data_IF_986166106210
#
_entry.id   IF_986166106210
#
_cell.length_a   1.000
_cell.length_b   1.000
_cell.length_c   1.000
_cell.angle_alpha   90.00
_cell.angle_beta   90.00
_cell.angle_gamma   90.00
#
_symmetry.space_group_name_H-M   'P 1'
#
loop_
_entity.id
_entity.type
_entity.pdbx_description
1 polymer ?
#
# COMPACT_ATOMS: atom_id res chain seq x y z
N UNK A 1 -25.50 1.05 47.87
CA UNK A 1 -25.76 0.74 46.36
C UNK A 1 -24.94 1.77 45.36
N UNK A 2 -24.63 3.23 45.37
CA UNK A 2 -23.87 4.21 44.78
C UNK A 2 -22.12 4.07 44.25
N UNK A 3 -21.71 3.32 45.65
CA UNK A 3 -20.75 3.03 45.45
C UNK A 3 -20.57 1.66 44.89
N UNK A 4 -21.18 0.77 44.75
CA UNK A 4 -21.05 -0.19 43.76
C UNK A 4 -21.05 0.00 42.48
N UNK A 5 -22.17 0.67 41.92
CA UNK A 5 -22.11 1.23 40.62
C UNK A 5 -20.88 2.01 40.08
N UNK A 6 -20.55 3.30 40.99
CA UNK A 6 -18.88 3.65 41.13
C UNK A 6 -17.79 2.86 40.72
N UNK A 7 -17.78 1.77 41.03
CA UNK A 7 -16.79 1.00 41.42
C UNK A 7 -16.90 0.09 39.74
N UNK A 8 -17.97 -0.38 39.61
CA UNK A 8 -18.46 -1.27 37.58
C UNK A 8 -18.00 0.09 36.77
N UNK A 9 -18.64 1.13 37.29
CA UNK A 9 -17.93 2.46 36.20
C UNK A 9 -16.49 2.46 36.21
N UNK A 10 -15.51 2.55 37.16
CA UNK A 10 -14.52 2.65 36.61
C UNK A 10 -13.91 1.47 36.21
N UNK A 11 -14.47 0.09 36.80
CA UNK A 11 -13.71 -1.49 36.30
C UNK A 11 -14.07 -0.85 35.01
N UNK A 12 -15.67 -0.69 34.62
CA UNK A 12 -15.68 -1.09 32.83
C UNK A 12 -15.26 0.14 32.01
N UNK A 13 -14.61 1.01 32.74
CA UNK A 13 -13.74 2.40 31.64
C UNK A 13 -12.41 1.76 31.40
N UNK A 14 -11.96 1.42 32.54
CA UNK A 14 -10.25 0.89 32.83
C UNK A 14 -10.41 -0.58 31.68
N UNK A 15 -11.16 -1.15 31.67
CA UNK A 15 -11.14 -2.45 30.92
C UNK A 15 -11.12 -2.54 29.34
N UNK A 16 -12.41 -1.26 29.30
CA UNK A 16 -12.80 -0.76 27.80
C UNK A 16 -11.54 0.24 27.97
N UNK A 17 -10.90 1.12 27.89
CA UNK A 17 -9.81 1.83 27.20
C UNK A 17 -8.75 0.76 27.16
N UNK A 18 -7.81 -0.29 28.03
CA UNK A 18 -7.06 -0.94 27.50
C UNK A 18 -7.26 -2.08 26.52
N UNK A 19 -8.63 -2.95 26.64
CA UNK A 19 -9.02 -2.97 25.10
C UNK A 19 -9.07 -2.31 24.10
N UNK A 20 -9.37 -1.45 23.79
CA UNK A 20 -9.56 -0.38 22.83
C UNK A 20 -8.18 0.36 21.99
N UNK A 21 -7.25 0.17 23.01
CA UNK A 21 -5.81 0.19 23.41
C UNK A 21 -5.38 -0.75 22.59
N UNK A 22 -5.24 -2.14 22.94
CA UNK A 22 -4.87 -3.74 22.20
C UNK A 22 -5.86 -3.95 21.10
N UNK A 23 -7.08 -3.48 20.73
CA UNK A 23 -7.89 -3.87 19.46
C UNK A 23 -6.73 -2.89 18.56
N UNK A 24 -6.96 -1.58 18.64
CA UNK A 24 -5.29 -0.92 17.89
C UNK A 24 -4.57 -1.07 17.06
N UNK A 25 -3.52 -2.10 18.31
CA UNK A 25 -2.46 -2.20 18.29
C UNK A 25 -2.29 -3.61 17.52
N UNK A 26 -3.83 -4.67 17.89
CA UNK A 26 -3.47 -5.63 16.68
C UNK A 26 -4.11 -5.41 15.22
N UNK A 27 -4.71 -4.46 15.20
CA UNK A 27 -5.52 -4.06 13.72
C UNK A 27 -4.34 -3.62 13.05
N UNK A 28 -3.77 -2.79 13.89
CA UNK A 28 -2.68 -1.84 12.78
C UNK A 28 -1.21 -2.49 12.91
N UNK A 29 -0.59 -2.95 13.95
CA UNK A 29 0.50 -3.44 14.13
C UNK A 29 0.43 -5.20 13.54
N UNK A 30 -0.11 -6.17 14.46
CA UNK A 30 -0.17 -7.26 14.38
C UNK A 30 -0.78 -8.32 13.37
N UNK A 31 -2.11 -7.55 12.63
CA UNK A 31 -2.80 -8.01 11.70
C UNK A 31 -2.07 -8.40 10.42
N UNK A 32 -1.38 -9.33 10.04
CA UNK A 32 -0.79 -9.64 8.57
C UNK A 32 -1.85 -8.98 7.68
N UNK A 33 -0.76 -8.34 6.76
CA UNK A 33 -1.72 -7.60 5.71
C UNK A 33 -2.32 -8.75 4.82
N UNK A 34 -3.33 -8.32 3.69
CA UNK A 34 -4.36 -9.10 3.51
C UNK A 34 -4.02 -9.68 1.90
N UNK A 35 -2.82 -10.10 2.14
CA UNK A 35 -1.90 -10.37 1.03
C UNK A 35 -1.75 -11.80 1.16
N UNK A 36 -1.32 -13.05 0.07
CA UNK A 36 -0.90 -13.92 0.23
C UNK A 36 0.17 -14.05 0.17
N UNK A 37 1.14 -14.93 1.78
CA UNK A 37 2.13 -14.89 2.46
C UNK A 37 2.59 -13.77 2.71
N UNK A 38 1.85 -12.68 3.60
CA UNK A 38 2.66 -11.47 3.88
C UNK A 38 3.68 -11.59 4.52
N UNK A 39 4.09 -12.62 5.02
CA UNK A 39 5.50 -12.80 5.92
C UNK A 39 6.77 -13.00 4.43
N UNK A 40 6.25 -13.00 3.70
CA UNK A 40 7.68 -13.29 2.44
C UNK A 40 7.78 -11.71 2.19
N UNK A 41 6.62 -11.02 2.24
CA UNK A 41 6.66 -9.51 1.65
C UNK A 41 7.77 -8.43 2.70
N UNK A 42 8.64 -8.45 1.50
CA UNK A 42 9.75 -7.35 2.33
C UNK A 42 9.53 -5.65 1.90
N UNK A 43 10.01 -4.98 2.43
CA UNK A 43 10.69 -3.47 1.43
C UNK A 43 11.97 -3.31 1.28
N UNK A 44 12.46 -3.19 0.36
CA UNK A 44 13.99 -2.71 0.21
C UNK A 44 14.09 -1.30 0.14
N UNK A 45 15.16 -0.74 1.17
CA UNK A 45 15.62 0.49 1.51
C UNK A 45 17.07 1.11 1.15
N UNK A 46 17.08 1.82 0.95
CA UNK A 46 18.74 2.23 0.06
C UNK A 46 19.34 3.48 0.90
N UNK A 47 20.00 2.86 1.96
CA UNK A 47 20.82 3.81 2.48
C UNK A 47 22.26 4.43 2.57
N UNK A 48 22.21 5.90 1.94
CA UNK A 48 23.80 6.75 1.67
C UNK A 48 24.53 7.13 2.96
N UNK A 49 24.78 5.99 3.52
CA UNK A 49 26.14 6.03 4.64
C UNK A 49 27.31 7.34 4.79
N UNK A 50 27.58 7.84 2.98
CA UNK A 50 28.11 8.96 3.11
C UNK A 50 28.24 9.87 3.11
N UNK A 51 26.55 10.51 3.49
CA UNK A 51 25.40 11.64 3.59
C UNK A 51 24.42 11.36 4.51
N UNK A 52 24.31 10.40 5.78
CA UNK A 52 23.74 10.24 6.34
C UNK A 52 22.32 10.31 6.44
N UNK A 53 22.05 9.80 5.02
CA UNK A 53 20.40 9.96 4.27
C UNK A 53 20.04 8.52 4.13
N UNK A 54 18.78 8.38 4.50
CA UNK A 54 18.37 6.86 4.42
C UNK A 54 16.78 7.10 3.39
N UNK A 55 16.81 5.71 3.50
CA UNK A 55 15.52 5.82 2.19
C UNK A 55 15.80 6.60 1.19
N UNK A 56 16.57 6.85 0.28
CA UNK A 56 17.13 7.49 -1.02
C UNK A 56 16.30 6.99 -2.42
N UNK A 57 15.54 5.83 -2.24
CA UNK A 57 15.16 5.09 -2.72
C UNK A 57 16.16 4.44 -4.04
N UNK A 58 15.54 3.94 -4.99
CA UNK A 58 16.63 2.50 -5.64
C UNK A 58 16.45 2.90 -7.13
N UNK A 59 17.32 3.77 -7.99
CA UNK A 59 17.25 3.52 -9.37
C UNK A 59 16.84 2.85 -10.03
N UNK A 60 16.47 3.35 -11.43
CA UNK A 60 16.34 2.47 -12.32
C UNK A 60 16.89 0.95 -12.54
N UNK A 61 18.27 1.66 -12.86
CA UNK A 61 19.24 0.33 -13.28
C UNK A 61 19.70 -0.73 -12.07
N UNK A 62 19.87 -0.01 -10.66
CA UNK A 62 19.90 -0.73 -9.31
C UNK A 62 18.89 -1.56 -9.12
N UNK A 63 17.34 -1.64 -9.78
CA UNK A 63 16.52 -1.90 -9.41
C UNK A 63 16.19 -3.48 -10.48
N UNK A 64 17.28 -2.95 -11.59
CA UNK A 64 17.04 -3.85 -12.30
C UNK A 64 18.72 -5.06 -12.14
N UNK A 65 19.64 -4.93 -11.57
CA UNK A 65 20.90 -5.47 -10.22
C UNK A 65 19.69 -6.15 -10.19
N UNK A 66 19.58 -5.40 -9.28
CA UNK A 66 18.91 -6.54 -7.94
C UNK A 66 17.97 -7.83 -8.66
N UNK A 67 16.92 -7.43 -9.55
CA UNK A 67 16.10 -8.08 -10.00
C UNK A 67 17.18 -9.51 -10.75
N UNK A 68 17.94 -8.99 -11.50
CA UNK A 68 18.77 -9.92 -12.91
C UNK A 68 19.96 -10.82 -11.82
N UNK A 69 20.18 -10.57 -10.78
CA UNK A 69 21.34 -10.53 -9.74
C UNK A 69 21.29 -10.96 -8.40
N UNK A 70 20.00 -11.35 -8.06
CA UNK A 70 19.66 -11.64 -6.49
C UNK A 70 18.33 -12.71 -6.82
N UNK A 71 19.28 -13.99 -5.86
CA UNK A 71 18.70 -14.79 -5.49
C UNK A 71 17.84 -15.47 -4.00
N UNK A 72 17.78 -14.04 -3.77
CA UNK A 72 17.35 -13.71 -2.34
C UNK A 72 15.45 -13.24 -2.62
N UNK A 73 14.91 -12.83 -3.60
CA UNK A 73 14.12 -12.74 -3.83
C UNK A 73 13.17 -13.26 -4.74
N UNK A 74 11.91 -13.69 -4.94
CA UNK A 74 11.28 -14.55 -5.98
C UNK A 74 10.65 -13.23 -6.76
N UNK A 75 10.33 -12.41 -6.52
CA UNK A 75 9.56 -11.18 -7.52
C UNK A 75 10.12 -10.16 -6.79
N UNK A 76 10.76 -8.87 -7.41
CA UNK A 76 10.73 -7.50 -7.06
C UNK A 76 10.02 -6.60 -7.80
N UNK A 77 8.79 -5.87 -7.28
CA UNK A 77 8.56 -4.76 -7.53
C UNK A 77 8.24 -3.52 -7.26
N UNK A 78 8.70 -2.13 -8.16
CA UNK A 78 9.14 -1.04 -7.82
C UNK A 78 7.61 -0.25 -7.57
N UNK A 79 7.85 0.59 -6.33
CA UNK A 79 6.34 1.77 -6.65
C UNK A 79 7.12 2.97 -6.54
N UNK A 80 6.61 3.97 -6.97
CA UNK A 80 6.94 5.17 -7.25
C UNK A 80 6.12 5.92 -6.78
N UNK A 81 5.48 6.78 -5.43
CA UNK A 81 4.20 7.59 -4.88
C UNK A 81 4.68 9.39 -5.30
N UNK A 82 3.70 9.57 -6.58
CA UNK A 82 3.35 10.61 -6.76
C UNK A 82 1.99 11.26 -7.17
N UNK A 83 2.02 12.99 -7.04
CA UNK A 83 0.64 13.87 -7.15
C UNK A 83 0.56 13.51 -8.93
N UNK A 84 -0.84 13.63 -9.54
CA UNK A 84 -1.20 14.65 -10.24
C UNK A 84 -2.56 15.10 -10.01
N UNK A 85 -2.39 16.21 -11.30
CA UNK A 85 -3.82 16.68 -11.42
C UNK A 85 -4.65 16.45 -12.78
N UNK A 86 -5.87 15.67 -12.17
CA UNK A 86 -6.81 15.04 -12.89
C UNK A 86 -7.44 16.29 -13.36
N UNK A 87 -7.40 16.05 -14.68
CA UNK A 87 -8.21 17.21 -15.35
C UNK A 87 -9.48 16.59 -16.45
N UNK A 88 -10.35 17.34 -16.52
CA UNK A 88 -11.61 16.71 -17.45
C UNK A 88 -12.79 16.67 -16.73
N UNK A 89 -13.30 17.53 -15.60
CA UNK A 89 -14.31 18.21 -14.76
C UNK A 89 -14.28 19.35 -14.78
N UNK A 90 -15.41 20.02 -14.36
CA UNK A 90 -15.45 21.56 -13.92
C UNK A 90 -14.36 22.27 -13.39
N UNK A 91 -13.37 21.87 -12.71
CA UNK A 91 -12.17 21.94 -12.03
C UNK A 91 -11.53 21.06 -12.05
N UNK A 92 -9.73 21.27 -12.03
CA UNK A 92 -9.05 20.15 -11.50
C UNK A 92 -8.86 20.16 -10.19
N UNK A 93 -8.74 18.37 -10.18
CA UNK A 93 -8.38 17.60 -9.17
C UNK A 93 -7.33 17.02 -8.93
N UNK A 94 -6.25 17.73 -7.22
CA UNK A 94 -5.14 16.64 -7.35
C UNK A 94 -5.41 15.24 -6.75
N UNK A 95 -4.92 14.18 -7.40
CA UNK A 95 -5.21 12.66 -6.58
C UNK A 95 -3.22 12.34 -6.80
N UNK A 96 -4.16 11.28 -5.81
CA UNK A 96 -2.51 10.48 -5.63
C UNK A 96 -2.25 9.63 -6.36
N UNK A 97 -1.28 9.59 -7.13
CA UNK A 97 -0.84 8.39 -8.40
C UNK A 97 0.38 7.60 -7.46
N UNK A 98 0.39 6.62 -8.09
CA UNK A 98 1.16 5.20 -7.83
C UNK A 98 1.98 4.57 -9.03
N UNK A 99 3.23 5.05 -9.25
CA UNK A 99 3.73 4.10 -11.22
C UNK A 99 4.08 3.34 -9.97
N UNK A 100 3.84 1.74 -10.69
CA UNK A 100 4.24 0.43 -10.53
C UNK A 100 4.97 -0.18 -11.50
N UNK A 101 5.89 -0.93 -11.10
CA UNK A 101 6.15 -2.18 -11.97
C UNK A 101 4.91 -3.03 -12.52
N UNK A 102 5.12 -3.46 -13.65
CA UNK A 102 4.26 -4.43 -14.62
C UNK A 102 3.97 -5.44 -13.34
N UNK A 103 4.51 -6.31 -12.72
CA UNK A 103 4.16 -7.25 -12.13
C UNK A 103 3.55 -7.17 -10.45
N UNK A 104 3.70 -5.56 -10.53
CA UNK A 104 2.89 -5.20 -8.95
C UNK A 104 2.17 -5.78 -8.26
N UNK A 105 0.50 -6.21 -9.06
CA UNK A 105 -0.69 -6.31 -8.80
C UNK A 105 -0.76 -8.24 -8.56
N UNK A 106 0.42 -8.81 -9.84
CA UNK A 106 0.39 -10.36 -9.35
C UNK A 106 1.46 -10.79 -8.58
N UNK A 107 2.87 -9.52 -7.89
CA UNK A 107 3.19 -10.42 -6.85
C UNK A 107 2.45 -10.25 -5.51
N UNK A 108 1.55 -9.21 -5.52
CA UNK A 108 0.39 -8.86 -4.31
C UNK A 108 -0.53 -9.80 -4.79
N UNK A 109 -0.60 -10.74 -5.49
CA UNK A 109 -1.98 -11.90 -5.43
C UNK A 109 -3.05 -10.65 -5.42
N UNK A 110 -3.14 -9.79 -5.77
CA UNK A 110 -4.39 -8.55 -5.97
C UNK A 110 -5.28 -9.01 -7.34
N UNK A 111 -6.41 -9.20 -6.82
CA UNK A 111 -7.46 -9.12 -8.16
C UNK A 111 -8.45 -8.13 -8.22
N UNK A 112 -8.35 -7.68 -9.32
CA UNK A 112 -9.16 -6.54 -10.04
C UNK A 112 -10.84 -6.76 -9.11
N UNK A 113 -11.66 -5.98 -8.91
CA UNK A 113 -13.33 -6.11 -9.35
C UNK A 113 -13.73 -5.97 -10.31
N UNK A 114 -13.18 -5.31 -11.00
CA UNK A 114 -13.85 -5.37 -12.14
C UNK A 114 -12.85 -5.03 -13.36
N UNK A 115 -13.22 -5.50 -14.77
CA UNK A 115 -12.18 -5.32 -15.50
C UNK A 115 -10.62 -6.42 -16.00
N UNK A 116 -9.67 -5.99 -15.73
CA UNK A 116 -8.09 -6.47 -15.66
C UNK A 116 -6.98 -5.52 -15.22
N UNK A 117 -6.16 -6.37 -14.51
CA UNK A 117 -4.88 -5.66 -13.75
C UNK A 117 -3.80 -5.53 -15.20
N UNK A 118 -2.94 -4.92 -15.39
CA UNK A 118 -1.70 -4.55 -16.36
C UNK A 118 -0.74 -5.76 -15.41
N UNK A 119 -0.42 -6.52 -16.34
CA UNK A 119 0.88 -8.07 -16.38
C UNK A 119 1.90 -7.62 -16.59
N UNK A 120 3.28 -8.25 -15.83
CA UNK A 120 3.97 -8.47 -17.03
C UNK A 120 4.50 -8.63 -18.23
N UNK A 121 3.55 -9.27 -18.96
CA UNK A 121 3.13 -9.24 -20.64
C UNK A 121 2.53 -7.68 -21.19
N UNK A 122 1.96 -6.94 -20.23
CA UNK A 122 1.90 -5.71 -21.01
C UNK A 122 3.00 -4.88 -20.68
N UNK A 123 4.01 -5.31 -20.07
CA UNK A 123 5.50 -4.43 -20.43
C UNK A 123 5.90 -3.93 -21.44
N UNK A 124 6.44 -2.61 -21.62
CA UNK A 124 6.71 -2.19 -22.87
C UNK A 124 7.77 -1.20 -22.96
N UNK A 125 8.99 -0.72 -23.69
CA UNK A 125 9.21 0.65 -23.18
C UNK A 125 8.87 2.10 -23.14
N UNK A 126 9.34 2.05 -21.86
CA UNK A 126 8.24 3.76 -21.62
C UNK A 126 7.17 3.55 -20.31
N UNK A 127 6.06 3.76 -21.12
CA UNK A 127 4.70 3.75 -19.64
C UNK A 127 3.75 3.16 -20.79
N UNK A 128 3.59 1.80 -19.81
CA UNK A 128 2.21 1.30 -20.22
C UNK A 128 0.40 1.86 -19.97
N UNK A 129 0.14 2.12 -21.30
CA UNK A 129 -1.29 2.75 -21.86
C UNK A 129 -2.47 2.57 -20.21
N UNK A 130 -2.35 1.57 -19.55
CA UNK A 130 -3.16 0.82 -18.46
C UNK A 130 -2.39 1.58 -17.55
N UNK A 131 -3.97 2.04 -16.70
CA UNK A 131 -4.21 2.56 -15.53
C UNK A 131 -5.26 1.95 -14.43
N UNK A 132 -5.27 1.17 -13.06
CA UNK A 132 -5.70 0.79 -12.22
C UNK A 132 -6.26 1.77 -11.09
N UNK A 133 -7.42 1.69 -11.15
CA UNK A 133 -8.11 3.03 -10.27
C UNK A 133 -8.71 2.59 -9.29
N UNK A 134 -8.24 2.97 -7.55
CA UNK A 134 -8.44 2.49 -6.44
C UNK A 134 -10.16 2.36 -6.16
N UNK A 135 -10.83 1.54 -5.46
CA UNK A 135 -12.49 1.34 -5.61
C UNK A 135 -12.34 2.89 -4.83
N UNK A 136 -12.12 3.10 -3.59
CA UNK A 136 -12.45 4.91 -3.29
C UNK A 136 -12.77 5.68 -4.37
N UNK A 137 -11.86 5.66 -5.29
CA UNK A 137 -11.79 6.67 -6.48
C UNK A 137 -12.92 6.61 -6.99
N UNK A 138 -12.87 4.53 -8.05
CA UNK A 138 -13.49 4.53 -8.79
C UNK A 138 -15.75 5.01 -8.54
N UNK A 139 -15.62 4.76 -7.23
CA UNK A 139 -17.31 5.12 -6.43
C UNK A 139 -17.01 6.40 -6.88
N UNK A 140 -16.20 7.37 -6.37
CA UNK A 140 -16.43 8.53 -5.94
C UNK A 140 -16.49 9.51 -7.73
N UNK A 141 -15.85 8.94 -8.24
CA UNK A 141 -15.86 9.28 -9.86
C UNK A 141 -17.00 9.46 -10.66
N UNK A 142 -17.33 7.80 -11.06
CA UNK A 142 -18.05 7.49 -11.55
C UNK A 142 -19.78 7.09 -11.25
N UNK A 143 -20.37 7.47 -11.87
CA UNK A 143 -22.05 7.31 -11.50
C UNK A 143 -22.17 5.87 -11.02
N UNK A 144 -22.85 4.97 -10.33
CA UNK A 144 -22.96 3.80 -10.20
C UNK A 144 -24.30 3.54 -11.33
N UNK A 145 -23.81 2.73 -11.82
CA UNK A 145 -24.56 2.38 -13.28
C UNK A 145 -25.52 1.45 -12.92
#
# INVERSE_FOLDING_TARGET
>A
PGFAAAAILTLALGIGANVAVFTVVQAVLLSPLPYPHPERLVRIYDDLRGSNSRDVGISAPELWDLRDRSDVFENISAIYPSDGNLTGGEKPERIELLATSTNYFTMLGARPELGRVYTVNDEQPGFVEGVVLSDAFWRRTLPAT
#
